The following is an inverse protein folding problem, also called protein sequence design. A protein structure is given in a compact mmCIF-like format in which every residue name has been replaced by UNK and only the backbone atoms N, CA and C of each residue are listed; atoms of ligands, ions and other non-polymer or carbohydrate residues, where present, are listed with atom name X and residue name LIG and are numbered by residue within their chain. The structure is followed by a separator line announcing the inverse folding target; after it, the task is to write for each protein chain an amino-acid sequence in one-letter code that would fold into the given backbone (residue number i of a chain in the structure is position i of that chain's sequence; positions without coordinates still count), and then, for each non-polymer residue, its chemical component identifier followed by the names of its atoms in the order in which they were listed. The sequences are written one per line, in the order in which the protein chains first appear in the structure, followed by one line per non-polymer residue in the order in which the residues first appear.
data_IF_949006830987
#
_entry.id   IF_949006830987
#
_cell.length_a   1.000
_cell.length_b   1.000
_cell.length_c   1.000
_cell.angle_alpha   90.00
_cell.angle_beta   90.00
_cell.angle_gamma   90.00
#
_symmetry.space_group_name_H-M   'P 1'
#
loop_
_entity.id
_entity.type
_entity.pdbx_description
1 polymer ?
#
# COMPACT_ATOMS: atom_id res chain seq x y z
N UNK A 1 -5.11 3.60 -19.29
CA UNK A 1 -5.85 2.81 -18.13
C UNK A 1 -6.85 3.52 -17.63
N UNK A 2 -8.05 3.34 -16.86
CA UNK A 2 -8.86 4.52 -16.52
C UNK A 2 -8.91 3.92 -14.98
N UNK A 3 -9.20 5.40 -13.97
CA UNK A 3 -8.97 5.05 -12.50
C UNK A 3 -9.45 4.00 -11.98
N UNK A 4 -10.56 3.15 -12.40
CA UNK A 4 -11.25 1.92 -11.44
C UNK A 4 -10.25 0.84 -12.13
N UNK A 5 -9.59 0.59 -12.59
CA UNK A 5 -8.54 -0.50 -13.19
C UNK A 5 -7.31 -0.12 -12.06
N UNK A 6 -7.01 0.87 -12.12
CA UNK A 6 -5.91 1.48 -11.02
C UNK A 6 -6.22 1.12 -9.63
N UNK A 7 -7.77 1.80 -9.04
CA UNK A 7 -8.24 0.94 -8.17
C UNK A 7 -8.14 -0.17 -7.72
N UNK A 8 -8.70 -0.99 -8.60
CA UNK A 8 -8.66 -2.37 -8.87
C UNK A 8 -7.34 -3.01 -8.29
N UNK A 9 -5.86 -2.62 -9.58
CA UNK A 9 -5.01 -2.98 -9.10
C UNK A 9 -4.26 -2.76 -7.39
N UNK A 10 -5.02 -1.92 -6.81
CA UNK A 10 -4.23 -1.59 -5.43
C UNK A 10 -5.22 -2.39 -4.58
N UNK A 11 -6.28 -2.69 -5.03
CA UNK A 11 -7.14 -3.73 -3.89
C UNK A 11 -7.17 -4.66 -3.64
N UNK A 12 -6.41 -5.62 -4.65
CA UNK A 12 -6.56 -6.97 -4.84
C UNK A 12 -4.68 -7.42 -4.56
N UNK A 13 -3.94 -6.65 -4.29
CA UNK A 13 -3.03 -6.95 -3.76
C UNK A 13 -2.53 -7.88 -1.90
N UNK A 14 -1.83 -8.96 -2.58
CA UNK A 14 -1.97 -10.50 -1.51
C UNK A 14 -1.70 -9.86 -0.52
N UNK A 15 -1.11 -9.17 -0.15
CA UNK A 15 -0.54 -8.16 0.91
C UNK A 15 -1.16 -7.07 1.65
N UNK A 16 -2.02 -6.64 1.28
CA UNK A 16 -3.16 -5.81 1.87
C UNK A 16 -3.16 -5.67 3.15
N UNK A 17 -3.21 -6.96 3.82
CA UNK A 17 -4.13 -6.64 4.99
C UNK A 17 -3.01 -7.26 6.33
N UNK A 18 -2.78 -7.29 7.62
CA UNK A 18 -2.31 -7.68 8.56
C UNK A 18 -3.58 -8.65 9.38
N UNK A 19 -3.18 -10.04 9.12
CA UNK A 19 -4.43 -11.28 9.99
C UNK A 19 -4.07 -11.33 11.23
N UNK A 20 -5.33 -11.15 12.38
CA UNK A 20 -5.01 -11.05 13.92
C UNK A 20 -5.90 -11.94 14.37
N UNK A 21 -5.91 -11.66 15.66
CA UNK A 21 -7.16 -11.81 16.64
C UNK A 21 -6.93 -10.94 18.00
N UNK A 22 -8.53 -10.28 18.12
CA UNK A 22 -8.67 -9.53 18.62
C UNK A 22 -9.18 -9.61 19.88
N UNK A 23 -9.17 -9.17 21.15
CA UNK A 23 -9.50 -9.79 22.27
C UNK A 23 -10.05 -8.85 23.37
N UNK A 24 -11.21 -8.97 23.95
CA UNK A 24 -11.23 -8.02 25.42
C UNK A 24 -10.83 -7.42 26.52
N UNK A 25 -9.64 -7.93 26.95
CA UNK A 25 -8.80 -7.37 27.66
C UNK A 25 -9.00 -6.44 28.64
N UNK A 26 -9.49 -5.85 29.67
CA UNK A 26 -9.41 -4.97 30.92
C UNK A 26 -10.66 -3.75 30.28
N UNK A 27 -11.34 -4.16 29.48
CA UNK A 27 -12.26 -3.51 29.05
C UNK A 27 -11.60 -2.40 27.74
N UNK A 28 -10.88 -2.90 27.28
CA UNK A 28 -10.22 -2.74 25.70
C UNK A 28 -10.35 -3.63 24.67
N UNK A 29 -10.47 -3.14 23.52
CA UNK A 29 -10.15 -4.16 22.80
C UNK A 29 -8.47 -4.07 22.40
N UNK A 30 -8.33 -5.36 22.55
CA UNK A 30 -6.66 -5.72 21.60
C UNK A 30 -6.94 -6.77 20.48
N UNK A 31 -5.91 -5.94 19.14
CA UNK A 31 -5.68 -6.73 18.18
C UNK A 31 -3.85 -7.43 18.68
N UNK A 32 -3.97 -8.80 18.06
CA UNK A 32 -2.35 -9.35 18.16
C UNK A 32 -2.33 -9.94 17.01
N UNK A 33 -1.39 -9.31 16.36
CA UNK A 33 -0.56 -9.56 15.39
C UNK A 33 -0.27 -10.86 14.87
N UNK A 34 -0.79 -11.52 13.42
CA UNK A 34 -0.27 -13.16 13.54
C UNK A 34 1.27 -13.01 12.86
N UNK A 35 1.34 -11.67 12.37
CA UNK A 35 2.90 -11.79 11.41
C UNK A 35 4.02 -11.34 12.75
N UNK A 36 3.85 -10.73 13.80
CA UNK A 36 4.80 -10.16 14.30
C UNK A 36 4.84 -10.62 15.78
N UNK A 37 3.71 -11.61 16.34
CA UNK A 37 3.85 -11.17 17.45
C UNK A 37 2.97 -10.19 18.78
N UNK A 38 3.05 -8.86 17.82
CA UNK A 38 2.81 -8.05 18.51
C UNK A 38 1.44 -6.92 18.80
N UNK A 39 1.09 -6.65 20.06
CA UNK A 39 -0.03 -6.19 20.54
C UNK A 39 -0.46 -4.89 20.21
N UNK A 40 -1.32 -4.86 19.59
CA UNK A 40 -1.75 -3.34 19.71
C UNK A 40 -3.41 -3.26 19.96
N UNK A 41 -3.20 -1.33 20.43
CA UNK A 41 -4.73 -1.49 20.75
C UNK A 41 -5.60 -0.85 19.55
N UNK A 42 -6.74 -2.12 19.19
CA UNK A 42 -7.31 -1.81 18.12
C UNK A 42 -8.34 -0.15 18.06
N UNK A 43 -8.06 0.71 18.75
CA UNK A 43 -8.27 2.19 18.94
C UNK A 43 -7.47 2.58 17.89
N UNK A 44 -5.98 1.73 17.83
CA UNK A 44 -5.13 2.21 16.84
C UNK A 44 -5.54 2.42 15.34
N UNK A 45 -6.68 1.74 14.95
CA UNK A 45 -7.14 1.74 13.40
C UNK A 45 -8.55 1.52 13.39
N UNK A 46 -8.90 2.95 14.36
CA UNK A 46 -10.13 3.25 13.82
C UNK A 46 -10.40 4.14 12.45
N UNK A 47 -11.33 3.47 11.91
CA UNK A 47 -11.79 4.02 10.33
C UNK A 47 -11.26 3.55 9.37
N UNK A 48 -10.40 2.59 9.59
CA UNK A 48 -9.57 1.49 8.96
C UNK A 48 -10.25 0.88 8.18
N UNK A 49 -10.52 0.01 6.98
CA UNK A 49 -10.74 -1.11 6.53
C UNK A 49 -10.72 -2.29 7.23
N UNK A 50 -11.45 -2.94 8.18
CA UNK A 50 -11.49 -4.71 8.65
C UNK A 50 -12.11 -5.36 7.66
N UNK A 51 -11.93 -6.69 7.64
CA UNK A 51 -12.32 -7.99 7.59
C UNK A 51 -12.39 -8.95 8.71
N UNK A 52 -13.81 -8.92 9.16
CA UNK A 52 -14.05 -10.26 10.16
C UNK A 52 -14.17 -11.62 9.57
N UNK A 53 -13.74 -12.77 10.06
CA UNK A 53 -13.82 -14.13 9.54
C UNK A 53 -14.77 -14.81 10.36
N UNK A 54 -15.98 -14.87 9.75
CA UNK A 54 -17.71 -15.65 10.12
C UNK A 54 -18.08 -16.79 9.33
N UNK A 55 -18.39 -17.97 9.38
CA UNK A 55 -19.02 -18.41 8.72
C UNK A 55 -18.17 -18.90 7.73
N UNK A 56 -17.29 -19.33 7.55
CA UNK A 56 -16.13 -19.62 6.50
C UNK A 56 -15.96 -18.63 5.22
N UNK A 57 -16.34 -16.84 5.91
CA UNK A 57 -16.42 -15.86 4.79
C UNK A 57 -15.49 -14.63 5.46
N UNK A 58 -14.60 -13.78 4.80
CA UNK A 58 -14.44 -12.41 5.00
C UNK A 58 -15.84 -11.77 5.08
N UNK A 59 -16.00 -11.04 5.61
CA UNK A 59 -17.02 -9.94 5.40
C UNK A 59 -16.25 -8.09 5.87
N UNK A 60 -16.46 -7.81 5.23
CA UNK A 60 -15.40 -6.29 4.79
C UNK A 60 -16.35 -4.98 5.54
N UNK A 61 -15.98 -4.48 6.44
CA UNK A 61 -16.14 -3.24 6.76
C UNK A 61 -15.77 -2.20 7.13
N UNK A 62 -15.65 -0.84 8.31
CA UNK A 62 -15.12 -0.37 8.75
C UNK A 62 -15.16 0.13 10.38
N UNK A 63 -13.95 -0.23 10.69
CA UNK A 63 -13.82 -0.37 11.91
C UNK A 63 -14.32 1.38 12.96
N UNK A 64 -15.04 0.84 13.81
CA UNK A 64 -15.99 2.25 14.89
C UNK A 64 -15.12 1.79 16.12
N UNK A 65 -15.78 2.93 16.78
CA UNK A 65 -15.18 2.88 18.48
C UNK A 65 -15.91 1.57 18.90
N UNK A 66 -15.48 1.11 20.16
CA UNK A 66 -16.22 -0.08 21.36
C UNK A 66 -16.03 -1.25 20.33
N UNK A 67 -15.79 -1.62 19.48
CA UNK A 67 -15.27 -2.79 18.46
C UNK A 67 -16.79 -2.99 17.68
N UNK A 68 -16.90 -1.88 17.26
CA UNK A 68 -18.55 -1.97 16.07
C UNK A 68 -17.83 -2.00 15.02
N UNK A 69 -18.37 -2.58 14.33
CA UNK A 69 -18.14 -2.69 12.41
C UNK A 69 -19.59 -2.43 11.99
N UNK A 70 -18.90 -1.30 10.81
CA UNK A 70 -19.79 -0.67 10.21
C UNK A 70 -19.70 -1.73 8.57
N UNK A 71 -20.69 -2.74 8.16
CA UNK A 71 -20.53 -3.06 6.91
C UNK A 71 -21.75 -2.19 5.96
N UNK A 72 -21.63 -2.53 4.70
CA UNK A 72 -22.33 -1.88 3.74
C UNK A 72 -22.97 -1.20 4.35
N UNK A 73 -24.32 -2.45 4.97
CA UNK A 73 -25.78 -2.49 5.07
C UNK A 73 -26.33 -2.54 6.26
N UNK A 74 -25.67 -3.18 7.50
CA UNK A 74 -25.89 -3.19 8.83
C UNK A 74 -24.73 -3.13 9.36
N UNK A 75 -24.52 -2.90 10.75
CA UNK A 75 -23.43 -3.32 11.78
C UNK A 75 -23.37 -4.46 12.60
N UNK A 76 -22.31 -4.61 13.30
CA UNK A 76 -22.40 -5.41 13.79
C UNK A 76 -21.03 -5.36 14.92
N UNK A 77 -20.47 -6.22 15.50
CA UNK A 77 -19.86 -6.25 17.13
C UNK A 77 -18.79 -7.10 16.58
N UNK A 78 -17.76 -6.95 17.26
CA UNK A 78 -16.81 -8.22 17.37
C UNK A 78 -17.12 -9.20 18.61
N UNK A 79 -16.50 -9.96 19.05
CA UNK A 79 -16.53 -11.20 19.76
C UNK A 79 -14.98 -10.92 20.27
N UNK A 80 -14.90 -11.91 21.44
CA UNK A 80 -13.51 -12.07 21.55
C UNK A 80 -12.88 -13.22 21.09
N UNK A 81 -11.54 -13.19 21.19
CA UNK A 81 -10.93 -14.03 20.46
C UNK A 81 -11.64 -13.81 19.17
N UNK A 82 -11.66 -13.29 18.33
CA UNK A 82 -12.25 -13.07 17.09
C UNK A 82 -11.39 -12.94 15.92
N UNK A 83 -11.31 -13.88 15.02
CA UNK A 83 -9.95 -13.61 13.88
C UNK A 83 -10.54 -12.49 13.23
N UNK A 84 -9.39 -11.37 12.70
CA UNK A 84 -10.21 -10.50 11.24
C UNK A 84 -8.54 -10.18 10.94
N UNK A 85 -8.80 -9.43 9.87
CA UNK A 85 -7.65 -8.60 9.44
C UNK A 85 -8.17 -7.36 8.81
N UNK A 86 -7.20 -6.45 8.74
CA UNK A 86 -7.08 -5.03 9.01
C UNK A 86 -6.07 -4.29 8.14
N UNK A 87 -7.13 -4.01 7.15
CA UNK A 87 -6.02 -3.29 6.15
C UNK A 87 -4.69 -1.95 6.08
N UNK A 88 -3.78 -2.47 5.57
CA UNK A 88 -2.57 -1.99 5.67
C UNK A 88 -2.98 -0.57 4.98
N UNK A 89 -2.16 0.92 5.48
CA UNK A 89 -2.23 1.65 4.83
C UNK A 89 -1.04 2.16 3.78
N UNK A 90 -1.05 2.84 2.91
CA UNK A 90 0.17 2.96 2.00
C UNK A 90 0.61 4.31 2.79
N UNK A 91 1.81 4.74 2.96
CA UNK A 91 2.23 5.64 3.32
C UNK A 91 2.02 6.63 2.41
N UNK A 92 1.57 8.34 3.26
CA UNK A 92 1.01 9.32 2.39
C UNK A 92 1.57 9.37 0.81
N UNK A 93 2.75 10.09 1.48
CA UNK A 93 4.14 10.70 0.57
C UNK A 93 4.38 9.34 -0.62
N UNK A 94 3.86 8.25 -0.92
CA UNK A 94 4.30 7.11 -1.92
C UNK A 94 3.00 7.05 -2.80
N UNK A 95 1.58 7.51 -1.57
CA UNK A 95 0.21 7.56 -2.12
C UNK A 95 0.32 8.48 -3.54
N UNK A 96 0.90 9.36 -2.95
CA UNK A 96 1.10 10.63 -3.96
C UNK A 96 1.74 10.79 -4.59
N UNK A 97 2.72 9.71 -4.67
CA UNK A 97 3.36 9.05 -6.06
C UNK A 97 2.58 8.04 -7.55
N UNK A 98 2.15 7.37 -6.52
CA UNK A 98 0.77 6.58 -6.90
C UNK A 98 -0.01 7.40 -7.62
N UNK A 99 -0.52 8.15 -7.09
CA UNK A 99 -1.23 9.15 -7.89
C UNK A 99 -1.01 10.08 -9.01
N UNK A 100 0.57 10.23 -8.82
CA UNK A 100 1.01 11.14 -9.77
C UNK A 100 1.34 10.26 -10.98
N UNK A 101 1.61 8.80 -11.21
CA UNK A 101 2.32 8.67 -12.26
C UNK A 101 1.23 8.40 -13.27
N UNK A 102 1.80 7.94 -14.63
CA UNK A 102 1.06 8.08 -15.77
C UNK A 102 0.71 6.82 -15.44
N UNK A 103 -0.33 5.99 -16.28
CA UNK A 103 -0.82 4.12 -16.19
C UNK A 103 -0.02 3.67 -16.75
N UNK A 104 0.62 3.77 -17.80
CA UNK A 104 1.77 2.98 -17.67
C UNK A 104 3.00 2.51 -16.96
N UNK A 105 3.85 3.46 -16.61
CA UNK A 105 4.81 3.67 -15.53
C UNK A 105 4.10 3.18 -14.37
N UNK A 106 2.92 3.60 -13.47
CA UNK A 106 2.27 2.53 -12.63
C UNK A 106 2.00 1.34 -12.76
N UNK A 107 1.71 0.77 -14.26
CA UNK A 107 0.97 -0.68 -14.40
C UNK A 107 2.18 -1.33 -14.06
N UNK A 108 3.32 -0.82 -15.03
CA UNK A 108 5.00 -1.29 -14.74
C UNK A 108 5.59 -1.43 -13.48
N UNK A 109 5.30 -0.46 -12.68
CA UNK A 109 5.82 -0.52 -10.89
C UNK A 109 5.18 -1.39 -10.66
N UNK A 110 3.72 -1.51 -10.56
CA UNK A 110 2.89 -2.40 -9.33
C UNK A 110 3.36 -4.29 -9.95
N UNK A 111 3.64 -4.18 -11.12
CA UNK A 111 3.50 -5.56 -12.04
C UNK A 111 4.89 -6.08 -11.85
N UNK A 112 6.09 -5.24 -11.56
CA UNK A 112 7.60 -5.49 -11.26
C UNK A 112 7.43 -5.64 -9.65
N UNK A 113 7.06 -4.64 -9.11
CA UNK A 113 6.93 -5.09 -7.81
C UNK A 113 6.62 -6.43 -7.31
N UNK A 114 4.90 -6.41 -7.37
CA UNK A 114 4.74 -7.95 -7.39
C UNK A 114 5.07 -9.13 -8.13
N UNK A 115 6.32 -9.27 -9.61
CA UNK A 115 6.83 -9.83 -9.14
C UNK A 115 8.26 -10.25 -8.57
N UNK A 116 8.24 -9.52 -7.74
CA UNK A 116 9.36 -9.45 -6.83
C UNK A 116 8.75 -10.03 -5.68
N UNK A 117 7.22 -10.60 -5.68
CA UNK A 117 6.54 -10.98 -4.10
C UNK A 117 6.96 -9.69 -3.10
N UNK A 118 6.63 -8.67 -3.58
CA UNK A 118 6.64 -7.51 -2.72
C UNK A 118 5.20 -6.86 -3.27
N UNK A 119 4.30 -5.80 -1.97
CA UNK A 119 3.27 -5.22 -2.18
C UNK A 119 3.48 -3.76 -2.18
N UNK A 120 2.56 -3.20 -2.58
CA UNK A 120 2.62 -1.45 -2.11
C UNK A 120 2.47 -1.29 -0.81
N UNK A 121 1.98 -2.31 -0.34
CA UNK A 121 1.59 -2.41 1.39
C UNK A 121 2.55 -2.77 2.14
N UNK A 122 3.86 -3.01 1.23
CA UNK A 122 4.89 -3.31 1.98
C UNK A 122 6.13 -2.32 2.05
N UNK A 123 5.67 -1.01 1.60
CA UNK A 123 6.28 0.24 1.71
C UNK A 123 6.65 0.57 3.13
N UNK A 124 7.75 0.71 3.81
CA UNK A 124 8.28 0.78 5.32
C UNK A 124 8.80 2.48 5.20
N UNK A 125 9.63 2.80 3.96
CA UNK A 125 10.14 4.29 3.70
C UNK A 125 9.83 4.70 2.46
N UNK A 126 9.65 6.26 2.09
CA UNK A 126 9.21 6.73 1.00
C UNK A 126 9.58 8.29 1.25
N UNK A 127 10.48 8.85 0.02
CA UNK A 127 10.97 9.61 -0.03
C UNK A 127 10.39 10.14 -1.39
N UNK A 128 9.38 11.18 -1.56
CA UNK A 128 9.47 11.47 -2.21
C UNK A 128 9.42 13.11 -3.15
N UNK A 129 10.36 12.99 -3.69
CA UNK A 129 11.08 14.25 -4.14
C UNK A 129 10.34 14.99 -5.63
N UNK A 130 9.40 14.19 -6.25
CA UNK A 130 8.57 15.09 -6.72
C UNK A 130 7.31 16.20 -6.45
N UNK A 131 7.27 15.94 -4.97
CA UNK A 131 6.09 16.38 -4.45
C UNK A 131 6.74 18.16 -4.02
N UNK A 132 7.57 18.22 -4.12
CA UNK A 132 8.49 19.28 -3.83
C UNK A 132 8.35 20.42 -5.04
N UNK A 133 8.70 19.60 -6.50
CA UNK A 133 8.75 20.58 -7.39
C UNK A 133 7.45 20.86 -8.32
N UNK A 134 6.09 20.60 -7.88
CA UNK A 134 4.77 20.62 -8.82
C UNK A 134 4.96 22.33 -9.27
N UNK A 135 5.34 22.96 -8.45
CA UNK A 135 5.75 24.65 -9.29
C UNK A 135 6.37 24.98 -10.16
N UNK A 136 7.65 23.74 -10.46
CA UNK A 136 8.81 23.83 -11.15
C UNK A 136 8.41 23.40 -12.67
N UNK A 137 8.61 24.20 -13.23
CA UNK A 137 8.87 24.07 -14.92
C UNK A 137 9.31 22.85 -15.56
N UNK A 138 10.69 22.75 -14.58
CA UNK A 138 11.48 21.19 -14.92
C UNK A 138 11.18 20.54 -13.40
N UNK A 139 11.08 19.39 -13.53
CA UNK A 139 10.30 18.35 -12.50
C UNK A 139 11.66 17.91 -12.87
N UNK A 140 12.42 16.97 -11.72
CA UNK A 140 13.18 15.91 -12.72
C UNK A 140 14.40 15.66 -11.02
N UNK A 141 14.54 14.86 -10.66
CA UNK A 141 14.73 14.38 -9.32
C UNK A 141 15.02 12.55 -9.39
N UNK A 142 14.86 11.98 -8.08
CA UNK A 142 15.02 10.69 -7.85
C UNK A 142 13.85 10.71 -6.49
N UNK A 143 13.19 9.88 -6.28
CA UNK A 143 12.57 9.00 -5.74
C UNK A 143 13.02 7.99 -4.70
N UNK A 144 13.04 7.78 -3.08
CA UNK A 144 13.63 6.86 -3.08
C UNK A 144 12.59 5.95 -2.02
N UNK A 145 12.19 4.58 -2.24
CA UNK A 145 11.39 3.87 -1.14
C UNK A 145 12.12 2.12 -1.00
N UNK A 146 11.69 2.40 0.51
CA UNK A 146 12.33 0.53 0.49
C UNK A 146 10.95 0.06 1.06
N UNK A 147 11.01 -1.16 0.75
CA UNK A 147 9.94 -2.20 0.77
C UNK A 147 10.28 -3.47 1.95
N UNK A 148 9.37 -3.75 2.76
CA UNK A 148 9.46 -4.87 3.59
C UNK A 148 8.28 -5.81 3.28
N UNK A 149 8.73 -7.49 2.88
CA UNK A 149 7.55 -8.36 2.67
C UNK A 149 8.02 -9.38 3.96
N UNK A 150 8.41 -8.64 5.33
CA UNK A 150 8.97 -9.95 5.61
C UNK A 150 9.92 -10.86 6.15
N UNK A 151 10.29 -11.52 4.43
CA UNK A 151 10.95 -12.56 3.81
C UNK A 151 12.46 -11.64 3.64
N UNK A 152 12.67 -10.43 2.88
CA UNK A 152 13.28 -9.47 2.57
C UNK A 152 13.02 -8.12 2.30
N UNK A 153 14.18 -7.40 1.70
CA UNK A 153 14.20 -6.16 1.60
C UNK A 153 14.20 -5.67 -0.07
N UNK A 154 13.73 -4.73 0.11
CA UNK A 154 13.31 -4.20 -1.78
C UNK A 154 13.24 -2.64 -1.70
N UNK A 155 14.90 -1.90 -2.55
CA UNK A 155 15.15 -0.80 -2.02
C UNK A 155 14.57 -0.02 -3.87
N UNK A 156 13.86 0.68 -3.91
CA UNK A 156 13.02 1.36 -5.31
C UNK A 156 13.77 2.78 -5.48
N UNK A 157 14.38 3.17 -6.63
CA UNK A 157 14.75 4.18 -6.79
C UNK A 157 13.89 4.79 -7.96
N UNK A 158 13.30 5.87 -8.09
CA UNK A 158 12.60 6.19 -8.85
C UNK A 158 13.08 7.31 -9.38
N UNK A 159 13.67 7.56 -10.73
CA UNK A 159 14.09 8.36 -11.55
C UNK A 159 13.11 9.03 -12.62
N UNK A 160 12.85 10.58 -12.16
CA UNK A 160 11.85 10.89 -12.84
C UNK A 160 12.52 12.14 -13.83
N UNK A 161 12.03 12.70 -14.65
CA UNK A 161 12.11 14.03 -15.40
C UNK A 161 11.01 14.39 -16.58
N UNK A 162 9.99 15.13 -16.00
CA UNK A 162 8.66 16.05 -16.76
C UNK A 162 8.94 17.15 -17.00
N UNK A 163 8.92 17.49 -18.67
CA UNK A 163 9.36 18.53 -19.65
C UNK A 163 8.69 18.70 -20.49
N UNK A 164 9.25 17.89 -21.66
CA UNK A 164 8.30 17.70 -23.02
C UNK A 164 7.88 16.42 -23.45
N UNK A 165 8.88 15.42 -22.65
CA UNK A 165 9.02 14.11 -22.85
C UNK A 165 9.16 13.76 -21.07
N UNK A 166 7.93 12.88 -21.26
CA UNK A 166 8.01 12.52 -19.75
C UNK A 166 9.19 11.35 -19.77
N UNK A 167 9.79 11.05 -18.35
CA UNK A 167 11.00 9.83 -18.53
C UNK A 167 10.60 9.42 -16.78
N UNK A 168 10.08 8.45 -16.56
CA UNK A 168 10.26 7.32 -15.45
C UNK A 168 10.64 6.41 -15.83
N UNK A 169 11.90 5.97 -14.72
CA UNK A 169 13.05 4.94 -14.52
C UNK A 169 12.81 4.48 -12.99
N UNK A 170 12.37 2.72 -12.80
CA UNK A 170 12.50 2.67 -12.16
C UNK A 170 13.89 1.54 -11.74
N UNK A 171 14.63 1.43 -10.61
CA UNK A 171 15.45 0.47 -10.72
C UNK A 171 15.19 -0.15 -9.32
N UNK A 172 15.16 -1.46 -9.11
CA UNK A 172 14.84 -2.09 -7.36
C UNK A 172 15.68 -2.75 -7.35
N UNK A 173 16.53 -3.11 -6.09
CA UNK A 173 17.57 -3.98 -6.17
C UNK A 173 16.85 -4.84 -4.18
N UNK A 174 17.12 -5.53 -4.64
CA UNK A 174 16.81 -7.14 -3.53
C UNK A 174 18.02 -7.39 -3.02
N UNK A 175 17.70 -7.53 -1.57
CA UNK A 175 18.66 -7.98 -0.57
C UNK A 175 19.77 -9.38 -1.25
N UNK A 176 19.17 -10.10 -2.15
CA UNK A 176 19.68 -10.87 -2.73
C UNK A 176 20.55 -10.52 -3.60
N UNK A 177 20.51 -9.23 -3.78
CA UNK A 177 21.81 -8.48 -5.19
C UNK A 177 21.01 -8.68 -6.31
N UNK A 178 19.71 -9.42 -6.38
CA UNK A 178 18.77 -9.12 -7.50
C UNK A 178 18.52 -7.38 -8.05
N UNK A 179 19.20 -7.53 -9.15
CA UNK A 179 18.63 -5.95 -9.52
C UNK A 179 17.80 -5.86 -10.88
N UNK A 180 16.62 -4.92 -10.95
CA UNK A 180 15.89 -4.91 -12.35
C UNK A 180 15.63 -3.20 -12.42
N UNK A 181 15.90 -3.00 -13.45
CA UNK A 181 15.85 -1.61 -14.34
C UNK A 181 14.88 -1.47 -14.89
N UNK A 182 13.92 -1.17 -15.04
CA UNK A 182 12.36 -0.69 -16.34
C UNK A 182 12.59 0.71 -16.43
N UNK A 183 12.16 1.28 -17.63
CA UNK A 183 12.77 2.16 -18.14
C UNK A 183 11.53 3.06 -19.09
N UNK A 184 11.03 4.13 -19.16
CA UNK A 184 10.58 4.05 -20.32
C UNK A 184 10.24 5.74 -20.69
N UNK A 185 10.75 5.88 -22.29
CA UNK A 185 9.97 7.55 -22.74
C UNK A 185 9.20 7.78 -23.05
N UNK A 186 8.30 8.65 -22.94
CA UNK A 186 7.28 9.15 -23.40
C UNK A 186 7.35 10.51 -24.35
N UNK A 187 7.73 10.44 -25.68
CA UNK A 187 7.52 11.51 -26.73
C UNK A 187 6.02 11.79 -26.73
N UNK A 188 5.65 13.40 -26.75
CA UNK A 188 4.95 13.56 -26.94
C UNK A 188 4.67 13.41 -28.58
N UNK A 189 3.94 13.08 -29.33
CA UNK A 189 4.04 13.98 -30.73
C UNK A 189 3.79 15.12 -31.13
N UNK A 190 4.27 16.05 -31.30
CA UNK A 190 4.97 17.59 -31.40
C UNK A 190 2.96 17.99 -31.71
N UNK A 191 2.29 18.44 -31.38
CA UNK A 191 1.29 19.24 -32.03
C UNK A 191 1.70 20.71 -33.13
#
# INVERSE_FOLDING_TARGET
MNQQHRSKLVSIQSRAFTEGVVEFINQQWVFFDDETDEAASLDDFLHHDIEIFRGNRWRKGILEDNGVIKLSKDTTYLYDEEKVRIRKNILYSFERLLDELNDDAFFQFITTLNSLDFSIYDCIYSYNQLTFLKEKKLQSGVNFFIFDNGEGICSVQHHFRYLKNEHDRFEFTINTGKRIVIEKLHSNPAQ
#
